data_IF_315210764280
#
_entry.id   IF_315210764280
#
_cell.length_a   1.000
_cell.length_b   1.000
_cell.length_c   1.000
_cell.angle_alpha   90.00
_cell.angle_beta   90.00
_cell.angle_gamma   90.00
#
_symmetry.space_group_name_H-M   'P 1'
#
loop_
_entity.id
_entity.type
_entity.pdbx_description
1 polymer ?
#
# COMPACT_ATOMS: atom_id res chain seq x y z
N UNK A 1 -8.26 14.99 -4.34
CA UNK A 1 -7.54 14.07 -3.64
C UNK A 1 -6.53 14.86 -5.12
N UNK A 2 -5.62 15.53 -5.21
CA UNK A 2 -4.38 15.71 -5.75
C UNK A 2 -3.50 15.25 -5.78
N UNK A 3 -2.91 15.49 -4.49
CA UNK A 3 -1.45 14.53 -4.31
C UNK A 3 -1.53 13.59 -3.92
N UNK A 4 -2.25 12.51 -3.95
CA UNK A 4 -2.09 11.25 -3.72
C UNK A 4 -1.82 11.03 -4.95
N UNK A 5 -2.37 11.11 -6.23
CA UNK A 5 -1.58 10.44 -7.36
C UNK A 5 -0.35 10.24 -7.97
N UNK A 6 0.58 11.87 -7.30
CA UNK A 6 1.75 12.11 -7.49
C UNK A 6 2.68 10.78 -6.79
N UNK A 7 2.02 10.23 -5.75
CA UNK A 7 2.87 9.28 -4.83
C UNK A 7 3.47 7.93 -5.89
N UNK A 8 4.27 7.80 -6.29
CA UNK A 8 4.16 6.15 -7.17
C UNK A 8 3.98 5.56 -6.24
N UNK A 9 3.12 4.27 -6.70
CA UNK A 9 2.81 3.15 -6.26
C UNK A 9 4.56 1.99 -5.88
N UNK A 10 4.14 1.73 -4.54
CA UNK A 10 4.95 0.96 -3.71
C UNK A 10 4.94 -0.27 -4.13
N UNK A 11 6.57 -0.89 -4.63
CA UNK A 11 6.61 -2.10 -4.76
C UNK A 11 6.78 -2.74 -3.85
N UNK A 12 5.95 -4.09 -3.63
CA UNK A 12 5.95 -4.50 -2.54
C UNK A 12 6.79 -6.64 -3.02
N UNK A 13 7.26 -7.45 -2.77
CA UNK A 13 8.12 -8.97 -2.90
C UNK A 13 6.92 -10.02 -2.81
N UNK A 14 5.90 -9.29 -1.49
CA UNK A 14 5.44 -10.51 -0.85
C UNK A 14 3.45 -10.42 -1.39
N UNK A 15 2.75 -11.26 -1.13
CA UNK A 15 1.36 -11.58 -1.90
C UNK A 15 0.61 -10.64 -0.25
N UNK A 16 0.92 -9.97 0.54
CA UNK A 16 -0.06 -9.48 1.40
C UNK A 16 1.09 -8.06 2.01
N UNK A 17 0.44 -7.09 1.92
CA UNK A 17 0.86 -6.00 2.22
C UNK A 17 0.17 -5.17 3.91
N UNK A 18 0.64 -5.35 4.50
CA UNK A 18 0.43 -4.37 6.16
C UNK A 18 0.81 -2.71 6.36
N UNK A 19 -0.11 -2.17 6.07
CA UNK A 19 -0.40 -1.13 6.10
C UNK A 19 -0.32 -0.24 7.26
N UNK A 20 0.49 0.31 8.02
CA UNK A 20 0.43 1.11 8.92
C UNK A 20 0.33 2.36 9.59
N UNK A 21 0.49 3.05 8.08
CA UNK A 21 0.02 4.83 7.94
C UNK A 21 1.55 5.21 8.00
N UNK A 22 2.31 5.19 8.62
CA UNK A 22 3.65 5.85 9.52
C UNK A 22 4.35 4.63 9.99
N UNK A 23 5.48 5.33 10.15
CA UNK A 23 6.73 4.48 10.84
C UNK A 23 6.34 3.95 12.19
N UNK A 24 5.53 5.33 13.07
CA UNK A 24 5.03 5.32 14.14
C UNK A 24 3.61 4.56 14.35
N UNK A 25 3.37 3.50 15.29
CA UNK A 25 2.15 3.45 15.15
C UNK A 25 1.20 3.91 15.77
N UNK A 26 1.60 4.99 16.54
CA UNK A 26 0.65 5.95 17.57
C UNK A 26 0.26 6.99 16.52
N UNK A 27 0.53 6.98 15.56
CA UNK A 27 0.60 8.64 14.80
C UNK A 27 -0.46 7.76 13.41
N UNK A 28 0.09 6.50 12.74
CA UNK A 28 -0.51 5.92 11.76
C UNK A 28 -1.86 5.64 12.01
N UNK A 29 -2.75 4.70 11.30
CA UNK A 29 -3.89 4.06 11.15
C UNK A 29 -3.89 2.92 11.45
N UNK A 30 -5.01 2.01 12.19
CA UNK A 30 -5.11 0.83 11.99
C UNK A 30 -4.32 -0.25 11.13
N UNK A 31 -3.55 -1.28 11.22
CA UNK A 31 -3.00 -1.94 10.44
C UNK A 31 -4.03 -2.45 9.84
N UNK A 32 -4.14 -2.16 8.45
CA UNK A 32 -4.70 -2.93 7.08
C UNK A 32 -3.84 -3.68 6.41
N UNK A 33 -4.15 -4.81 6.00
CA UNK A 33 -3.82 -6.23 5.61
C UNK A 33 -4.12 -6.03 3.26
N UNK A 34 -3.55 -5.58 2.86
CA UNK A 34 -4.47 -5.38 1.50
C UNK A 34 -3.36 -6.63 0.70
N UNK A 35 -4.38 -7.77 0.01
CA UNK A 35 -3.71 -8.77 -0.96
C UNK A 35 -3.59 -8.09 -2.37
N UNK A 36 -2.02 -8.24 -2.53
CA UNK A 36 -1.67 -8.05 -3.60
C UNK A 36 -1.77 -9.36 -5.25
N UNK A 37 -2.38 -10.09 -5.08
CA UNK A 37 -2.22 -10.76 -6.23
C UNK A 37 -2.94 -10.94 -6.88
N UNK A 38 -4.21 -9.08 -7.30
CA UNK A 38 -4.62 -8.50 -8.42
C UNK A 38 -3.70 -8.21 -9.08
N UNK A 39 -3.59 -8.06 -10.20
CA UNK A 39 -2.36 -7.31 -10.96
C UNK A 39 -2.82 -5.50 -11.24
N UNK A 40 -4.09 -5.63 -10.76
CA UNK A 40 -4.24 -3.93 -10.66
C UNK A 40 -3.50 -3.53 -9.18
N UNK A 41 -2.97 -2.34 -9.34
CA UNK A 41 -2.64 -1.45 -7.45
C UNK A 41 -3.78 -1.49 -6.75
N UNK A 42 -3.13 -2.05 -5.53
CA UNK A 42 -3.95 -2.26 -4.00
C UNK A 42 -3.68 -0.83 -3.76
N UNK A 43 -5.09 -0.12 -2.92
CA UNK A 43 -5.33 1.06 -2.30
C UNK A 43 -5.42 1.09 -1.02
N UNK A 44 -4.42 1.25 -0.14
CA UNK A 44 -4.51 1.23 1.35
C UNK A 44 -6.15 2.49 1.19
N UNK A 45 -7.06 1.61 2.03
CA UNK A 45 -8.35 2.78 2.18
C UNK A 45 -7.73 4.31 3.28
N UNK A 46 -7.18 4.11 3.93
CA UNK A 46 -6.85 5.32 5.14
C UNK A 46 -5.31 6.13 4.15
N UNK A 47 -4.35 5.39 4.20
CA UNK A 47 -3.70 6.39 3.61
C UNK A 47 -3.87 6.87 2.16
N UNK A 48 -4.50 5.92 1.27
CA UNK A 48 -4.74 6.08 -0.39
C UNK A 48 -3.50 5.81 -0.79
N UNK A 49 -2.05 4.84 -0.41
CA UNK A 49 -1.11 5.03 -0.37
C UNK A 49 -1.35 3.20 -1.68
N UNK A 50 -0.73 3.35 -2.99
CA UNK A 50 -1.18 2.24 -3.94
C UNK A 50 0.20 1.42 -3.51
N UNK A 51 0.01 -0.21 -3.86
CA UNK A 51 0.69 -0.52 -3.66
C UNK A 51 0.95 -2.10 -5.11
N UNK A 52 1.60 -2.55 -5.21
CA UNK A 52 1.99 -3.12 -6.72
C UNK A 52 3.05 -4.37 -6.23
N UNK A 53 2.54 -5.92 -6.75
CA UNK A 53 2.98 -6.75 -6.03
C UNK A 53 4.20 -6.70 -7.41
N UNK A 54 6.04 -6.97 -7.17
CA UNK A 54 6.86 -7.26 -7.99
C UNK A 54 6.90 -7.98 -8.34
N UNK A 55 6.30 -9.16 -9.15
CA UNK A 55 6.34 -10.14 -9.29
C UNK A 55 7.58 -9.92 -10.82
N UNK A 56 8.63 -10.71 -10.18
CA UNK A 56 10.33 -11.37 -11.16
C UNK A 56 9.78 -12.19 -12.12
N UNK A 57 9.49 -11.84 -13.36
CA UNK A 57 9.52 -12.61 -14.63
C UNK A 57 10.72 -12.98 -15.17
#
# INVERSE_FOLDING_TARGET
MQLINEVPPVKFEGRIVACEGDSNPALGHPIEFSCLDLEAPAVCKHCGLLYVQCHHH
#
